data_IF_538936093116
#
_entry.id   IF_538936093116
#
_cell.length_a   1.000
_cell.length_b   1.000
_cell.length_c   1.000
_cell.angle_alpha   90.00
_cell.angle_beta   90.00
_cell.angle_gamma   90.00
#
_symmetry.space_group_name_H-M   'P 1'
#
loop_
_entity.id
_entity.type
_entity.pdbx_description
1 polymer ?
#
# COMPACT_ATOMS: atom_id res chain seq x y z
N UNK A 1 -22.04 -11.91 7.47
CA UNK A 1 -21.45 -11.14 7.99
C UNK A 1 -20.17 -10.55 8.34
N UNK A 2 -19.44 -11.53 8.06
CA UNK A 2 -17.99 -11.30 8.31
C UNK A 2 -17.07 -10.54 6.82
N UNK A 3 -17.84 -10.13 5.95
CA UNK A 3 -17.33 -9.59 4.62
C UNK A 3 -17.25 -8.07 5.11
N UNK A 4 -18.28 -8.07 6.21
CA UNK A 4 -18.62 -6.34 6.85
C UNK A 4 -17.19 -5.60 7.21
N UNK A 5 -16.20 -6.79 8.00
CA UNK A 5 -15.48 -6.09 8.57
C UNK A 5 -14.56 -5.28 7.78
N UNK A 6 -14.00 -6.03 6.44
CA UNK A 6 -12.86 -5.71 5.98
C UNK A 6 -13.33 -4.61 4.83
N UNK A 7 -14.69 -4.68 4.24
CA UNK A 7 -15.26 -3.50 3.20
C UNK A 7 -15.38 -2.26 4.27
N UNK A 8 -15.72 -1.93 5.42
CA UNK A 8 -15.77 -1.24 6.28
C UNK A 8 -14.68 -0.22 6.57
N UNK A 9 -13.12 -1.10 6.42
CA UNK A 9 -12.16 -0.21 6.42
C UNK A 9 -12.16 -0.09 5.01
N UNK A 10 -12.37 -0.57 3.99
CA UNK A 10 -11.81 -0.33 2.39
C UNK A 10 -12.51 0.99 1.83
N UNK A 11 -13.55 0.88 2.15
CA UNK A 11 -14.73 1.42 1.41
C UNK A 11 -15.81 2.79 2.27
N UNK A 12 -15.83 2.76 3.54
CA UNK A 12 -16.00 3.24 4.31
C UNK A 12 -17.68 3.12 4.71
N UNK A 13 -18.55 3.82 5.77
CA UNK A 13 -19.71 3.35 6.10
C UNK A 13 -20.53 3.32 5.34
N UNK A 14 -20.72 4.33 4.80
CA UNK A 14 -21.95 4.28 3.92
C UNK A 14 -22.16 3.06 2.74
N UNK A 15 -21.21 3.22 2.12
CA UNK A 15 -20.82 2.17 0.91
C UNK A 15 -21.01 0.63 1.08
N UNK A 16 -20.31 0.41 2.32
CA UNK A 16 -20.09 -0.72 3.32
C UNK A 16 -21.76 -1.53 3.23
N UNK A 17 -22.53 -0.44 4.11
CA UNK A 17 -23.97 -0.41 4.18
C UNK A 17 -24.85 -0.85 3.38
N UNK A 18 -24.84 0.16 2.58
CA UNK A 18 -25.78 -0.23 0.79
C UNK A 18 -25.74 -1.61 0.16
N UNK A 19 -24.21 -1.24 0.14
CA UNK A 19 -24.29 -3.17 -0.32
C UNK A 19 -24.21 -4.40 0.31
N UNK A 20 -24.21 -4.12 1.68
CA UNK A 20 -24.58 -5.09 2.50
C UNK A 20 -26.10 -5.37 2.34
N UNK A 21 -26.95 -4.36 2.86
CA UNK A 21 -28.19 -4.41 2.50
C UNK A 21 -28.93 -4.66 1.41
N UNK A 22 -28.62 -4.04 0.61
CA UNK A 22 -28.75 -4.25 -1.24
C UNK A 22 -28.82 -5.39 -2.05
N UNK A 23 -27.58 -6.42 -1.16
CA UNK A 23 -26.95 -7.46 -1.69
C UNK A 23 -27.03 -6.90 -3.71
N UNK A 24 -26.89 -5.97 -4.15
CA UNK A 24 -26.16 -5.04 -5.61
C UNK A 24 -25.11 -5.63 -5.58
N UNK A 25 -25.14 -6.24 -7.00
CA UNK A 25 -23.28 -6.87 -7.48
C UNK A 25 -23.32 -5.01 -8.80
N UNK A 26 -21.98 -4.96 -8.14
CA UNK A 26 -20.79 -3.93 -8.82
C UNK A 26 -20.25 -4.06 -10.04
N UNK A 27 -20.13 -3.51 -10.84
CA UNK A 27 -19.30 -3.58 -11.82
C UNK A 27 -17.75 -3.52 -11.77
N UNK A 28 -16.80 -3.41 -12.24
CA UNK A 28 -14.91 -3.56 -11.92
C UNK A 28 -14.98 -1.64 -12.14
N UNK A 29 -15.59 -1.14 -12.64
CA UNK A 29 -15.63 0.54 -12.60
C UNK A 29 -16.35 1.44 -11.57
N UNK A 30 -17.25 0.51 -11.20
CA UNK A 30 -17.61 1.21 -9.62
C UNK A 30 -16.94 0.79 -8.48
N UNK A 31 -16.47 -0.62 -8.51
CA UNK A 31 -15.66 -0.68 -7.73
C UNK A 31 -13.75 0.24 -7.78
N UNK A 32 -13.54 0.60 -8.92
CA UNK A 32 -12.99 1.44 -8.47
C UNK A 32 -12.89 2.74 -8.01
N UNK A 33 -13.98 3.31 -8.31
CA UNK A 33 -14.72 4.23 -7.89
C UNK A 33 -14.81 4.81 -6.32
N UNK A 34 -15.43 3.48 -5.69
CA UNK A 34 -15.15 3.30 -4.38
C UNK A 34 -14.06 2.96 -3.68
N UNK A 35 -13.00 2.75 -4.21
CA UNK A 35 -12.11 2.22 -3.78
C UNK A 35 -12.10 0.90 -2.85
N UNK A 36 -12.74 -0.26 -4.05
CA UNK A 36 -13.03 -1.56 -3.40
C UNK A 36 -11.43 -2.36 -4.54
N UNK A 37 -11.11 -1.75 -5.45
CA UNK A 37 -10.24 -2.20 -6.23
C UNK A 37 -8.69 -1.05 -6.51
N UNK A 38 -7.77 -1.54 -6.46
CA UNK A 38 -6.59 -0.23 -6.93
C UNK A 38 -6.44 0.06 -8.66
N UNK A 39 -7.08 -1.26 -9.58
CA UNK A 39 -6.56 -0.51 -10.74
C UNK A 39 -7.41 -1.54 -11.81
N UNK A 40 -8.18 -1.27 -12.86
CA UNK A 40 -8.60 -1.76 -14.16
C UNK A 40 -7.72 -2.21 -15.34
N UNK A 41 -8.09 -3.40 -15.64
CA UNK A 41 -6.93 -3.89 -16.96
C UNK A 41 -7.75 -4.66 -17.60
N UNK A 42 -7.59 -4.62 -18.75
CA UNK A 42 -8.21 -5.67 -19.86
C UNK A 42 -7.83 -7.20 -19.14
N UNK A 43 -8.56 -8.11 -19.49
CA UNK A 43 -8.75 -9.46 -19.08
C UNK A 43 -7.76 -10.00 -19.65
N UNK A 44 -6.83 -9.96 -20.83
CA UNK A 44 -6.22 -10.75 -21.62
C UNK A 44 -4.37 -10.04 -20.97
N UNK A 45 -4.47 -8.80 -20.65
CA UNK A 45 -3.06 -8.01 -19.82
C UNK A 45 -3.20 -8.61 -17.96
N UNK A 46 -3.90 -8.91 -17.89
CA UNK A 46 -4.50 -9.43 -15.80
C UNK A 46 -3.16 -9.82 -15.48
N UNK A 47 -2.35 -11.00 -16.17
CA UNK A 47 -1.60 -12.08 -15.43
C UNK A 47 -0.18 -10.80 -15.70
N UNK A 48 -0.03 -10.27 -16.85
CA UNK A 48 1.39 -9.08 -17.04
C UNK A 48 1.14 -8.09 -15.87
N UNK A 49 0.34 -7.26 -16.21
CA UNK A 49 -0.05 -6.39 -15.74
C UNK A 49 0.09 -6.73 -13.50
N UNK A 50 -0.14 -7.52 -13.33
CA UNK A 50 -0.11 -8.12 -12.03
C UNK A 50 1.14 -8.69 -11.50
N UNK A 51 1.57 -9.31 -12.70
CA UNK A 51 3.41 -9.45 -12.27
C UNK A 51 4.45 -8.85 -12.02
N UNK A 52 4.29 -7.29 -13.27
CA UNK A 52 4.42 -6.19 -13.39
C UNK A 52 4.45 -5.34 -11.99
N UNK A 53 3.40 -5.27 -11.79
CA UNK A 53 3.17 -4.92 -9.93
C UNK A 53 4.16 -5.50 -9.32
N UNK A 54 3.72 -6.64 -8.83
CA UNK A 54 4.82 -7.56 -7.72
C UNK A 54 6.21 -7.44 -8.28
N UNK A 55 6.40 -7.34 -9.25
CA UNK A 55 7.32 -7.22 -9.46
C UNK A 55 8.29 -5.86 -8.87
N UNK A 56 7.63 -4.66 -9.08
CA UNK A 56 8.25 -3.47 -8.71
C UNK A 56 7.80 -3.58 -6.77
N UNK A 57 7.22 -3.97 -6.33
CA UNK A 57 6.99 -4.34 -4.88
C UNK A 57 8.35 -5.25 -4.92
N UNK A 58 8.61 -6.47 -5.42
CA UNK A 58 9.97 -6.72 -5.15
C UNK A 58 11.41 -6.58 -5.30
N UNK A 59 11.29 -5.33 -5.75
CA UNK A 59 12.68 -4.54 -5.70
C UNK A 59 13.12 -3.62 -4.63
N UNK A 60 11.66 -3.81 -3.36
CA UNK A 60 12.04 -3.15 -2.68
C UNK A 60 12.73 -3.86 -1.46
N UNK A 61 13.41 -2.96 -0.59
CA UNK A 61 13.70 -3.68 0.36
C UNK A 61 13.00 -4.73 1.77
N UNK A 62 12.82 -6.29 1.19
CA UNK A 62 11.81 -6.95 1.98
C UNK A 62 11.67 -6.72 3.52
N UNK A 63 12.82 -6.20 4.39
CA UNK A 63 12.51 -6.03 5.62
C UNK A 63 11.43 -4.86 5.90
N UNK A 64 11.96 -3.64 4.95
CA UNK A 64 11.26 -2.86 5.03
C UNK A 64 9.97 -2.65 4.56
N UNK A 65 9.42 -3.57 4.03
CA UNK A 65 8.44 -3.96 3.00
C UNK A 65 7.56 -4.39 4.06
N UNK A 66 8.02 -5.64 4.99
CA UNK A 66 7.50 -5.93 5.83
C UNK A 66 7.12 -5.49 7.28
N UNK A 67 8.10 -4.56 7.43
CA UNK A 67 7.50 -3.68 8.60
C UNK A 67 6.95 -2.40 8.65
N UNK A 68 6.96 -2.36 7.03
CA UNK A 68 6.00 -0.84 6.78
C UNK A 68 4.76 -1.54 6.60
N UNK A 69 4.27 -2.86 6.17
CA UNK A 69 2.96 -3.56 6.06
C UNK A 69 2.70 -3.78 7.83
N UNK A 70 3.72 -4.19 8.22
CA UNK A 70 2.80 -4.64 9.64
C UNK A 70 2.08 -2.98 10.68
N UNK A 71 3.31 -2.46 9.99
CA UNK A 71 2.85 -0.64 10.79
C UNK A 71 1.93 -0.20 10.69
N UNK A 72 0.93 -0.30 9.11
CA UNK A 72 0.27 0.23 8.19
C UNK A 72 -0.88 -0.42 9.17
N UNK A 73 -1.14 -1.99 9.41
CA UNK A 73 -2.20 -2.88 9.93
C UNK A 73 -2.12 -2.09 11.41
N UNK A 74 -1.26 -2.17 12.19
CA UNK A 74 -1.02 -1.78 13.75
C UNK A 74 -2.13 -0.34 14.05
N UNK A 75 -1.49 0.69 13.01
CA UNK A 75 -1.68 2.32 13.17
C UNK A 75 -3.18 2.31 12.43
N UNK A 76 -3.84 1.55 12.35
CA UNK A 76 -5.19 1.53 11.67
C UNK A 76 -6.51 1.44 12.74
N UNK A 77 -6.02 1.21 13.76
CA UNK A 77 -6.80 0.51 15.09
C UNK A 77 -6.10 1.20 15.91
N UNK A 78 -5.15 2.67 16.07
CA UNK A 78 -4.83 3.05 17.77
C UNK A 78 -5.53 4.68 17.43
N UNK A 79 -5.31 5.46 18.46
CA UNK A 79 -5.11 6.87 18.72
C UNK A 79 -4.08 7.16 17.96
N UNK A 80 -4.59 8.71 17.36
CA UNK A 80 -3.45 9.58 16.60
C UNK A 80 -1.69 9.53 17.34
N UNK A 81 -2.26 10.01 18.88
CA UNK A 81 -0.47 9.99 19.23
C UNK A 81 0.20 8.75 19.28
N UNK A 82 -0.10 7.88 19.87
CA UNK A 82 0.22 6.42 19.71
C UNK A 82 0.90 5.67 18.20
N UNK A 83 -0.08 6.13 17.22
CA UNK A 83 -0.04 5.93 16.10
C UNK A 83 1.66 6.69 15.53
N UNK A 84 1.89 7.75 15.56
CA UNK A 84 2.73 8.54 15.66
C UNK A 84 4.22 8.17 15.83
N UNK A 85 3.70 7.82 17.42
CA UNK A 85 4.89 7.37 18.18
C UNK A 85 5.53 5.98 17.40
N UNK A 86 4.83 5.14 17.05
CA UNK A 86 4.82 3.84 16.87
C UNK A 86 5.49 3.96 15.47
N UNK A 87 4.99 4.65 14.48
CA UNK A 87 5.73 4.83 12.81
C UNK A 87 6.82 5.18 13.03
N UNK A 88 7.17 6.24 14.33
CA UNK A 88 8.58 6.77 14.29
C UNK A 88 9.28 6.19 14.97
N UNK A 89 8.80 4.67 15.76
CA UNK A 89 10.00 4.49 15.93
C UNK A 89 10.36 2.80 15.52
N UNK A 90 9.28 2.50 14.16
CA UNK A 90 9.61 1.93 13.23
C UNK A 90 10.03 2.00 12.35
N UNK A 91 10.27 3.32 11.67
CA UNK A 91 11.06 4.33 11.26
C UNK A 91 12.59 3.86 11.37
N UNK A 92 12.57 4.59 12.20
CA UNK A 92 14.45 4.57 13.11
C UNK A 92 14.41 3.69 13.27
N UNK A 93 13.70 2.47 13.58
CA UNK A 93 15.00 1.24 13.38
C UNK A 93 15.21 0.76 11.52
N UNK A 94 14.25 1.29 11.03
CA UNK A 94 14.60 0.80 10.03
C UNK A 94 15.93 1.56 9.07
N UNK A 95 16.05 2.56 9.80
CA UNK A 95 17.44 3.57 9.83
C UNK A 95 18.77 3.31 10.07
N UNK A 96 18.51 2.22 10.90
CA UNK A 96 19.80 0.92 12.14
C UNK A 96 20.01 -0.35 11.35
N UNK A 97 19.06 -0.71 10.15
CA UNK A 97 19.62 -1.62 9.60
C UNK A 97 21.02 -1.35 9.18
N UNK A 98 21.50 -2.53 8.47
CA UNK A 98 22.59 -2.27 7.65
C UNK A 98 22.18 -1.95 6.18
N UNK A 99 21.20 -2.12 5.74
CA UNK A 99 20.82 -2.01 4.43
C UNK A 99 20.34 -0.52 3.83
N UNK A 100 19.62 0.09 4.54
CA UNK A 100 19.33 2.01 4.50
C UNK A 100 20.63 2.66 3.89
N UNK A 101 21.43 2.36 4.48
CA UNK A 101 22.65 2.94 4.31
C UNK A 101 23.28 3.11 2.37
N UNK A 102 23.34 1.88 1.58
CA UNK A 102 23.25 1.47 0.81
C UNK A 102 22.10 2.16 -0.30
N UNK A 103 21.20 1.80 0.02
CA UNK A 103 19.82 2.52 -0.58
C UNK A 103 19.95 3.67 -0.80
N UNK A 104 20.40 4.97 0.60
CA UNK A 104 20.30 6.14 0.71
C UNK A 104 21.40 6.41 0.06
N UNK A 105 22.53 5.80 0.04
CA UNK A 105 23.84 6.30 -1.09
C UNK A 105 23.41 6.44 -2.65
N UNK A 106 22.52 5.00 -2.82
CA UNK A 106 22.08 4.64 -3.99
C UNK A 106 21.09 5.53 -4.54
N UNK A 107 20.21 6.02 -3.51
CA UNK A 107 19.37 7.28 -4.14
C UNK A 107 19.94 8.72 -4.25
N UNK A 108 21.12 9.12 -3.10
CA UNK A 108 21.85 10.38 -3.26
C UNK A 108 22.64 10.23 -4.46
N UNK A 109 23.12 8.95 -4.60
CA UNK A 109 24.22 8.87 -6.10
C UNK A 109 23.85 8.83 -7.29
N UNK A 110 22.46 8.43 -7.52
CA UNK A 110 21.05 8.26 -8.79
C UNK A 110 20.78 10.06 -8.96
N UNK A 111 20.66 10.75 -8.31
CA UNK A 111 20.28 12.32 -8.22
C UNK A 111 21.30 13.17 -8.57
N UNK A 112 22.88 12.46 -9.01
CA UNK A 112 24.21 13.62 -9.41
C UNK A 112 23.79 13.23 -10.89
N UNK A 113 23.69 11.74 -11.00
CA UNK A 113 23.65 11.34 -12.76
C UNK A 113 22.48 11.64 -13.37
N UNK A 114 21.31 12.20 -12.70
CA UNK A 114 20.03 12.92 -13.05
C UNK A 114 20.65 14.25 -13.70
N UNK A 115 21.70 15.30 -13.70
CA UNK A 115 21.99 16.36 -13.32
C UNK A 115 22.79 16.94 -14.76
N UNK A 116 23.83 15.93 -15.21
CA UNK A 116 24.47 15.93 -16.05
C UNK A 116 23.93 15.41 -17.91
N UNK A 117 22.85 15.41 -17.51
CA UNK A 117 22.32 15.09 -18.88
C UNK A 117 21.38 15.81 -19.54
N UNK A 118 21.25 17.56 -19.66
CA UNK A 118 20.81 18.35 -20.66
C UNK A 118 21.66 18.34 -21.63
#
# INVERSE_FOLDING_TARGET
MGSAVPLLKSIGRKRTLELIMTGDIIDANKALDIGLINKIVPEADLAEETKKYAGKLAEKNPVAMQLGKKSFYQIEDMKYEDAIELTNYHFATLCTLDSPRAEVESFLNKNSKRKDKK
#
